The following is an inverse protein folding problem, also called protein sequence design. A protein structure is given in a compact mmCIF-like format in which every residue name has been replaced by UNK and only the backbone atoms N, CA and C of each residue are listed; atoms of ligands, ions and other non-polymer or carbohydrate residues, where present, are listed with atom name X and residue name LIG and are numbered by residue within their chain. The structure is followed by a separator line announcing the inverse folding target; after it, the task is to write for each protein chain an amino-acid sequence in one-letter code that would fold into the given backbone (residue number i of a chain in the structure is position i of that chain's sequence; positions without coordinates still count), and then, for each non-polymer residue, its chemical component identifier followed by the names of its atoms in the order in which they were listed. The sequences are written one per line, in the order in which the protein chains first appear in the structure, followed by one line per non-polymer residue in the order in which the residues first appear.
data_IF_077034027669
#
_entry.id   IF_077034027669
#
_cell.length_a   1.000
_cell.length_b   1.000
_cell.length_c   1.000
_cell.angle_alpha   90.00
_cell.angle_beta   90.00
_cell.angle_gamma   90.00
#
_symmetry.space_group_name_H-M   'P 1'
#
loop_
_entity.id
_entity.type
_entity.pdbx_description
1 polymer ?
#
# COMPACT_ATOMS: atom_id res chain seq x y z
N UNK A 1 -27.17 -29.40 23.33
CA UNK A 1 -27.11 -28.00 22.71
C UNK A 1 -27.86 -27.48 21.79
N UNK A 2 -28.76 -25.97 22.37
CA UNK A 2 -29.54 -25.53 22.12
C UNK A 2 -29.67 -24.96 20.57
N UNK A 3 -30.86 -25.66 19.49
CA UNK A 3 -30.81 -25.01 18.28
C UNK A 3 -30.56 -23.55 18.11
N UNK A 4 -30.93 -22.75 19.40
CA UNK A 4 -30.67 -21.19 19.34
C UNK A 4 -29.36 -20.70 19.80
N UNK A 5 -28.37 -21.63 20.44
CA UNK A 5 -26.80 -21.75 20.23
C UNK A 5 -26.42 -21.37 18.52
N UNK A 6 -26.98 -22.93 17.81
CA UNK A 6 -26.59 -22.92 16.48
C UNK A 6 -26.96 -21.67 15.53
N UNK A 7 -27.99 -21.32 15.80
CA UNK A 7 -28.57 -20.30 14.86
C UNK A 7 -27.51 -19.08 15.26
N UNK A 8 -27.22 -18.89 16.55
CA UNK A 8 -26.41 -17.39 16.67
C UNK A 8 -24.88 -17.49 16.29
N UNK A 9 -24.03 -19.04 16.13
CA UNK A 9 -23.15 -19.48 15.93
C UNK A 9 -23.48 -19.16 14.13
N UNK A 10 -23.85 -19.67 13.97
CA UNK A 10 -23.99 -19.25 12.09
C UNK A 10 -24.26 -17.96 11.99
N UNK A 11 -24.99 -16.85 12.44
CA UNK A 11 -25.74 -15.66 12.23
C UNK A 11 -24.14 -15.14 12.23
N UNK A 12 -23.38 -15.03 13.62
CA UNK A 12 -21.89 -14.44 13.91
C UNK A 12 -20.78 -14.76 12.96
N UNK A 13 -21.43 -16.19 12.85
CA UNK A 13 -20.12 -17.15 11.36
C UNK A 13 -20.29 -16.29 10.47
N UNK A 14 -21.72 -15.71 9.89
CA UNK A 14 -21.99 -15.05 8.37
C UNK A 14 -21.52 -13.69 8.42
N UNK A 15 -21.78 -13.13 9.33
CA UNK A 15 -21.16 -11.58 9.55
C UNK A 15 -20.04 -11.52 9.64
N UNK A 16 -18.92 -11.87 10.44
CA UNK A 16 -17.78 -12.36 9.96
C UNK A 16 -17.46 -12.46 9.09
N UNK A 17 -17.70 -13.16 8.31
CA UNK A 17 -17.09 -13.42 6.39
C UNK A 17 -17.64 -12.44 5.85
N UNK A 18 -18.50 -12.12 5.79
CA UNK A 18 -18.91 -10.42 5.33
C UNK A 18 -18.12 -9.52 5.50
N UNK A 19 -17.84 -8.94 6.82
CA UNK A 19 -17.12 -7.93 6.90
C UNK A 19 -15.53 -8.23 6.73
N UNK A 20 -14.96 -9.68 6.35
CA UNK A 20 -14.20 -9.54 5.83
C UNK A 20 -13.76 -9.35 4.47
N UNK A 21 -14.71 -10.23 3.72
CA UNK A 21 -14.98 -10.00 2.48
C UNK A 21 -14.96 -8.72 1.83
N UNK A 22 -15.81 -7.53 2.84
CA UNK A 22 -15.78 -6.04 2.33
C UNK A 22 -14.58 -5.75 2.92
N UNK A 23 -14.01 -6.03 3.87
CA UNK A 23 -12.69 -5.24 4.17
C UNK A 23 -11.52 -5.57 3.14
N UNK A 24 -11.41 -6.56 2.73
CA UNK A 24 -10.87 -6.92 1.67
C UNK A 24 -10.82 -6.29 0.47
N UNK A 25 -12.13 -6.29 -0.18
CA UNK A 25 -12.24 -5.20 -1.15
C UNK A 25 -11.50 -3.52 -1.26
N UNK A 26 -11.97 -3.00 0.14
CA UNK A 26 -11.72 -1.94 0.42
C UNK A 26 -10.16 -1.92 0.37
N UNK A 27 -9.37 -2.76 0.94
CA UNK A 27 -7.67 -2.95 0.80
C UNK A 27 -7.25 -2.43 -0.94
N UNK A 28 -8.16 -3.31 -1.41
CA UNK A 28 -7.73 -3.67 -2.87
C UNK A 28 -7.93 -2.32 -3.39
N UNK A 29 -9.07 -1.95 -3.28
CA UNK A 29 -9.51 -0.71 -3.71
C UNK A 29 -8.11 0.29 -3.21
N UNK A 30 -7.84 0.38 -2.19
CA UNK A 30 -6.71 1.07 -1.85
C UNK A 30 -5.34 0.80 -2.35
N UNK A 31 -5.14 -0.35 -2.94
CA UNK A 31 -3.90 0.14 -3.56
C UNK A 31 -3.71 -0.09 -4.95
N UNK A 32 -5.09 -0.62 -5.75
CA UNK A 32 -5.36 -0.18 -7.09
C UNK A 32 -5.05 2.02 -6.84
N UNK A 33 -5.65 2.34 -5.80
CA UNK A 33 -5.31 3.99 -5.78
C UNK A 33 -4.24 4.11 -5.47
N UNK A 34 -3.38 3.59 -4.83
CA UNK A 34 -1.65 4.03 -4.55
C UNK A 34 -1.24 3.87 -6.26
N UNK A 35 -1.68 2.91 -6.87
CA UNK A 35 -1.13 2.40 -7.97
C UNK A 35 -1.29 3.60 -9.16
N UNK A 36 -2.76 3.96 -9.15
CA UNK A 36 -3.48 5.29 -9.84
C UNK A 36 -3.36 6.31 -9.73
N UNK A 37 -2.89 6.85 -8.52
CA UNK A 37 -2.62 8.21 -8.51
C UNK A 37 -1.66 9.17 -9.20
N UNK A 38 -0.19 8.10 -9.05
CA UNK A 38 1.08 8.60 -9.61
C UNK A 38 0.65 9.05 -11.46
N UNK A 39 0.26 8.07 -11.91
CA UNK A 39 -0.14 8.32 -13.57
C UNK A 39 -1.23 9.31 -13.70
N UNK A 40 -2.44 9.38 -12.51
CA UNK A 40 -3.23 10.93 -12.61
C UNK A 40 -3.00 11.34 -12.41
N UNK A 41 -1.90 12.08 -11.56
CA UNK A 41 -1.10 13.10 -11.33
C UNK A 41 -0.40 13.58 -12.49
N UNK A 42 0.26 12.42 -13.25
CA UNK A 42 0.90 12.76 -14.75
C UNK A 42 0.13 13.34 -15.65
N UNK A 43 -1.14 12.46 -16.26
CA UNK A 43 -1.82 13.20 -16.71
C UNK A 43 -2.24 14.34 -16.47
N UNK A 44 -2.76 14.57 -15.46
CA UNK A 44 -3.44 16.29 -14.83
C UNK A 44 -2.03 16.96 -15.46
N UNK A 45 -1.03 16.52 -14.84
CA UNK A 45 0.17 17.54 -15.15
C UNK A 45 0.34 18.03 -16.92
N UNK A 46 0.24 17.16 -17.78
CA UNK A 46 0.19 17.03 -19.21
C UNK A 46 -0.69 17.56 -19.80
N UNK A 47 -2.56 18.13 -18.86
CA UNK A 47 -2.98 18.65 -19.42
C UNK A 47 -3.23 19.97 -19.29
N UNK A 48 -1.82 21.19 -19.00
CA UNK A 48 -1.30 21.63 -18.04
C UNK A 48 -1.35 22.62 -16.64
N UNK A 49 -1.79 21.92 -15.80
CA UNK A 49 -1.01 22.12 -14.54
C UNK A 49 0.44 21.86 -14.43
N UNK A 50 0.75 22.76 -14.11
CA UNK A 50 2.52 22.98 -14.14
C UNK A 50 2.88 21.43 -12.54
N UNK A 51 4.04 20.58 -12.44
CA UNK A 51 4.12 19.64 -11.81
C UNK A 51 4.79 20.47 -10.48
N UNK A 52 4.31 19.95 -9.47
CA UNK A 52 4.21 20.26 -8.49
C UNK A 52 4.56 19.04 -7.37
N UNK A 53 5.57 18.96 -6.33
CA UNK A 53 5.64 17.81 -5.11
C UNK A 53 4.11 17.76 -4.08
N UNK A 54 3.46 19.28 -3.53
CA UNK A 54 2.32 19.29 -2.89
C UNK A 54 1.21 18.73 -3.95
N UNK A 55 1.79 18.94 -5.22
CA UNK A 55 0.20 18.15 -6.20
C UNK A 55 0.57 16.68 -6.23
N UNK A 56 1.33 16.13 -6.49
CA UNK A 56 1.89 15.02 -6.32
C UNK A 56 1.60 13.88 -5.30
N UNK A 57 1.66 14.91 -3.91
CA UNK A 57 1.46 14.03 -2.46
C UNK A 57 -0.22 14.32 -2.43
N UNK A 58 -0.53 14.73 -2.88
CA UNK A 58 -2.26 15.13 -2.74
C UNK A 58 -2.60 14.16 -3.33
N UNK A 59 -2.31 13.69 -4.32
CA UNK A 59 -2.88 12.27 -5.01
C UNK A 59 -2.98 11.39 -4.66
N UNK A 60 -1.73 11.18 -4.36
CA UNK A 60 -1.21 9.79 -3.79
C UNK A 60 -2.00 9.59 -1.84
N UNK A 61 -2.69 10.19 -1.50
CA UNK A 61 -3.71 10.01 -0.73
C UNK A 61 -5.10 10.18 -1.09
N UNK A 62 -5.58 11.21 -1.92
CA UNK A 62 -6.49 11.36 -2.50
C UNK A 62 -7.11 10.06 -2.82
N UNK A 63 -6.44 9.92 -3.94
CA UNK A 63 -7.18 8.40 -4.94
C UNK A 63 -6.54 7.16 -3.87
N UNK A 64 -5.90 6.62 -3.57
CA UNK A 64 -6.26 5.48 -2.52
C UNK A 64 -7.26 5.67 -1.66
N UNK A 65 -7.62 6.92 -1.01
CA UNK A 65 -9.23 7.04 -0.22
C UNK A 65 -10.17 6.81 -0.82
N UNK A 66 -10.14 7.56 -2.23
CA UNK A 66 -11.55 7.25 -3.38
C UNK A 66 -11.41 5.56 -3.97
N UNK A 67 -9.77 4.58 -3.90
CA UNK A 67 -10.12 3.01 -4.28
C UNK A 67 -10.76 2.73 -3.61
N UNK A 68 -10.67 3.14 -2.03
CA UNK A 68 -10.90 2.53 -0.65
C UNK A 68 -12.08 2.80 -0.41
N UNK A 69 -12.83 3.77 -0.60
CA UNK A 69 -14.35 3.88 -0.41
C UNK A 69 -15.18 3.41 -1.87
N UNK A 70 -14.96 3.32 -2.75
CA UNK A 70 -15.28 2.19 -3.72
C UNK A 70 -14.92 1.02 -4.28
N UNK A 71 -13.62 0.51 -3.59
CA UNK A 71 -14.04 -0.88 -2.94
C UNK A 71 -14.74 -1.14 -1.70
N UNK A 72 -15.19 -0.57 -0.97
CA UNK A 72 -15.98 -1.37 0.48
C UNK A 72 -17.18 -1.09 -0.20
N UNK A 73 -17.52 0.10 -1.17
CA UNK A 73 -19.06 -0.06 -1.34
C UNK A 73 -19.38 -1.58 -2.47
N UNK A 74 -18.25 -1.70 -3.55
CA UNK A 74 -18.03 -2.59 -4.75
C UNK A 74 -18.22 -4.18 -3.60
N UNK A 75 -17.63 -4.10 -2.56
CA UNK A 75 -17.28 -5.49 -1.81
C UNK A 75 -18.99 -5.37 -1.01
N UNK A 76 -19.86 -4.08 -0.34
CA UNK A 76 -20.94 -4.71 0.41
C UNK A 76 -21.48 -5.30 -1.17
N UNK A 77 -21.83 -4.66 -2.27
CA UNK A 77 -22.84 -4.92 -3.13
C UNK A 77 -22.29 -6.34 -3.50
N UNK A 78 -21.03 -6.75 -3.92
CA UNK A 78 -20.76 -8.49 -4.00
C UNK A 78 -21.60 -9.39 -3.25
N UNK A 79 -21.27 -8.17 -1.39
CA UNK A 79 -21.10 -9.51 -0.84
C UNK A 79 -22.84 -9.68 -0.49
N UNK A 80 -23.83 -8.41 -0.53
CA UNK A 80 -25.19 -8.70 -0.68
C UNK A 80 -25.84 -9.58 -1.64
N UNK A 81 -24.76 -9.93 -2.94
CA UNK A 81 -25.36 -10.98 -3.98
C UNK A 81 -24.77 -12.48 -3.64
N UNK A 82 -24.14 -12.92 -2.57
CA UNK A 82 -23.74 -13.72 -2.45
C UNK A 82 -24.65 -14.58 -1.22
N UNK A 83 -24.75 -15.95 -1.53
CA UNK A 83 -24.93 -17.43 -0.29
C UNK A 83 -24.30 -17.51 0.69
N UNK A 84 -24.59 -17.66 1.99
CA UNK A 84 -23.82 -18.00 2.63
C UNK A 84 -22.51 -18.98 2.30
N UNK A 85 -23.07 -20.22 2.50
CA UNK A 85 -21.74 -21.32 1.64
C UNK A 85 -20.76 -20.50 0.91
N UNK A 86 -21.05 -19.55 -0.24
CA UNK A 86 -20.36 -19.16 -1.35
C UNK A 86 -19.71 -18.02 -0.75
N UNK A 87 -19.94 -17.30 0.29
CA UNK A 87 -19.12 -16.72 0.98
C UNK A 87 -18.43 -17.26 1.63
N UNK A 88 -18.48 -18.00 2.29
CA UNK A 88 -17.88 -18.59 3.89
C UNK A 88 -16.53 -19.46 2.60
N UNK A 89 -16.82 -20.33 1.66
CA UNK A 89 -15.85 -20.89 0.72
C UNK A 89 -14.81 -19.76 0.09
N UNK A 90 -15.63 -18.23 -0.39
CA UNK A 90 -14.25 -17.35 -0.82
C UNK A 90 -13.19 -16.98 0.28
N UNK A 91 -14.00 -16.54 1.18
CA UNK A 91 -13.26 -16.00 2.55
C UNK A 91 -12.37 -16.61 3.12
N UNK A 92 -12.72 -18.35 3.17
CA UNK A 92 -11.56 -19.36 3.22
C UNK A 92 -10.26 -19.12 2.28
N UNK A 93 -10.81 -19.69 0.98
CA UNK A 93 -9.86 -18.90 -0.19
C UNK A 93 -9.06 -17.87 -0.20
N UNK A 94 -9.54 -16.73 -0.14
CA UNK A 94 -9.26 -15.72 0.50
C UNK A 94 -7.83 -15.39 1.45
N UNK A 95 -8.37 -16.51 3.06
CA UNK A 95 -7.40 -16.45 4.26
C UNK A 95 -6.34 -17.49 3.56
N UNK A 96 -6.43 -18.16 2.63
CA UNK A 96 -5.45 -19.19 2.70
C UNK A 96 -4.04 -18.39 1.40
N UNK A 97 -4.33 -17.28 0.76
CA UNK A 97 -3.68 -16.79 -0.17
C UNK A 97 -2.11 -16.23 0.11
N UNK A 98 -0.95 -16.90 0.24
CA UNK A 98 0.35 -16.51 0.53
C UNK A 98 0.74 -15.60 -0.20
N UNK A 99 0.58 -15.40 -1.43
CA UNK A 99 1.12 -14.28 -2.44
C UNK A 99 0.43 -13.23 -1.78
N UNK A 100 -0.94 -13.13 -1.76
CA UNK A 100 -1.78 -11.44 -0.98
C UNK A 100 -1.04 -11.42 0.20
N UNK A 101 -1.20 -12.15 1.35
CA UNK A 101 -0.14 -12.15 2.53
C UNK A 101 1.45 -11.16 2.07
N UNK A 102 2.04 -11.67 1.03
CA UNK A 102 3.22 -10.77 0.97
C UNK A 102 3.21 -9.61 -0.30
N UNK A 103 1.92 -9.48 -0.89
CA UNK A 103 1.78 -8.06 -1.65
C UNK A 103 1.02 -6.84 -0.44
N UNK A 104 0.59 -7.45 0.52
CA UNK A 104 0.14 -6.54 1.36
C UNK A 104 1.30 -5.72 2.24
N UNK A 105 2.14 -7.19 2.76
CA UNK A 105 3.17 -6.51 3.56
C UNK A 105 4.35 -5.65 2.88
N UNK A 106 4.64 -5.79 1.65
CA UNK A 106 5.20 -5.06 0.94
C UNK A 106 4.27 -3.84 0.93
N UNK A 107 3.24 -3.71 0.32
CA UNK A 107 2.58 -2.51 0.65
C UNK A 107 2.64 -1.67 1.92
N UNK A 108 2.39 -2.46 3.09
CA UNK A 108 2.85 -1.81 4.70
C UNK A 108 4.02 -1.22 4.92
N UNK A 109 5.45 -1.64 4.85
CA UNK A 109 6.93 -1.63 4.32
C UNK A 109 6.80 -0.58 3.52
N UNK A 110 6.68 -0.47 2.36
CA UNK A 110 6.51 0.46 1.74
C UNK A 110 6.16 1.86 2.14
N UNK A 111 4.64 1.53 2.74
CA UNK A 111 4.02 2.95 2.81
C UNK A 111 4.25 3.92 3.86
N UNK A 112 4.56 2.70 5.38
CA UNK A 112 5.51 3.23 6.59
C UNK A 112 7.05 3.78 6.04
N UNK A 113 7.66 3.35 4.91
CA UNK A 113 9.20 3.71 4.67
C UNK A 113 8.51 5.58 3.87
N UNK A 114 7.95 5.66 2.93
CA UNK A 114 6.96 6.78 2.23
C UNK A 114 6.66 7.62 2.78
N UNK A 115 5.84 7.45 4.39
CA UNK A 115 5.22 8.33 5.08
C UNK A 115 6.26 8.55 5.59
N UNK A 116 7.54 8.47 6.05
CA UNK A 116 8.99 8.84 7.28
C UNK A 116 9.40 9.41 5.79
N UNK A 117 9.80 8.77 4.57
CA UNK A 117 10.96 9.83 3.80
C UNK A 117 10.41 10.80 3.23
N UNK A 118 8.83 10.78 2.85
CA UNK A 118 8.89 12.09 2.17
C UNK A 118 8.95 13.16 2.51
N UNK A 119 8.24 13.44 3.83
CA UNK A 119 8.14 14.69 4.62
C UNK A 119 9.26 14.75 5.76
N UNK A 120 10.40 13.92 5.58
CA UNK A 120 11.76 14.02 5.99
C UNK A 120 12.77 14.88 4.96
N UNK A 121 12.40 15.04 3.23
CA UNK A 121 12.95 15.17 2.26
C UNK A 121 12.27 16.63 1.86
N UNK A 122 10.72 16.53 1.43
CA UNK A 122 10.57 17.84 1.14
C UNK A 122 9.52 18.41 2.30
N UNK A 123 9.49 18.32 3.67
CA UNK A 123 8.44 18.84 4.29
C UNK A 123 7.92 20.38 3.91
N UNK A 124 8.77 21.03 3.50
CA UNK A 124 8.83 22.86 3.30
C UNK A 124 7.65 22.97 1.65
N UNK A 125 7.55 21.76 0.97
CA UNK A 125 7.51 21.31 -0.06
C UNK A 125 6.12 21.00 -0.23
N UNK A 126 5.78 19.94 0.43
CA UNK A 126 4.04 19.05 0.49
C UNK A 126 3.61 19.47 1.48
N UNK A 127 4.23 19.76 2.77
CA UNK A 127 3.60 20.01 4.08
C UNK A 127 3.69 18.45 5.09
N UNK A 128 2.99 18.81 6.19
CA UNK A 128 3.50 17.51 7.43
C UNK A 128 2.41 16.32 7.05
N UNK A 129 1.33 16.88 6.51
CA UNK A 129 -0.35 16.46 6.11
C UNK A 129 0.21 15.40 4.94
N UNK A 130 0.40 16.24 4.26
CA UNK A 130 0.50 15.78 2.50
C UNK A 130 1.71 14.97 2.34
N UNK A 131 2.52 14.90 2.78
CA UNK A 131 3.82 14.64 3.29
C UNK A 131 3.59 12.91 3.55
N UNK A 132 3.21 12.91 4.67
CA UNK A 132 3.14 11.85 5.45
C UNK A 132 1.73 11.01 4.79
N UNK A 133 0.81 11.22 4.52
CA UNK A 133 -0.05 10.60 3.84
C UNK A 133 -0.35 10.23 2.46
N UNK A 134 0.26 11.22 1.54
CA UNK A 134 1.46 10.85 0.22
C UNK A 134 2.46 10.11 0.27
N UNK A 135 2.80 10.10 1.05
CA UNK A 135 4.31 9.73 0.94
C UNK A 135 3.77 7.94 1.40
N UNK A 136 2.82 7.80 2.19
CA UNK A 136 2.28 6.20 2.72
C UNK A 136 1.95 5.77 1.32
N UNK A 137 1.08 6.71 0.30
CA UNK A 137 0.31 6.40 -0.89
C UNK A 137 1.23 5.81 -1.86
N UNK A 138 2.49 6.58 -1.94
CA UNK A 138 3.70 6.32 -2.94
C UNK A 138 4.73 5.23 -2.95
N UNK A 139 4.83 5.40 -1.37
CA UNK A 139 5.60 4.04 -0.77
C UNK A 139 4.79 2.96 -0.64
N UNK A 140 3.68 2.76 -0.82
CA UNK A 140 2.41 1.17 -0.82
C UNK A 140 2.75 0.79 -1.93
N UNK A 141 2.40 2.19 -3.39
CA UNK A 141 2.03 2.29 -4.75
C UNK A 141 4.19 1.58 -4.89
N UNK A 142 5.09 1.42 -4.72
CA UNK A 142 6.33 1.27 -4.70
C UNK A 142 6.65 -0.06 -4.19
N UNK A 143 6.20 -0.52 -3.23
CA UNK A 143 6.34 -1.73 -2.71
C UNK A 143 5.19 -2.97 -3.18
N UNK A 144 4.03 -2.47 -4.01
CA UNK A 144 3.21 -2.96 -4.88
C UNK A 144 3.94 -3.17 -6.22
N UNK A 145 4.38 -2.49 -6.82
CA UNK A 145 4.95 -2.33 -8.20
C UNK A 145 6.44 -3.37 -7.80
N UNK A 146 7.02 -3.43 -6.44
CA UNK A 146 8.11 -4.77 -6.37
C UNK A 146 7.68 -5.67 -5.82
N UNK A 147 6.62 -6.07 -5.68
CA UNK A 147 5.87 -7.48 -5.28
C UNK A 147 5.60 -7.82 -6.64
N UNK A 148 4.82 -7.32 -7.69
CA UNK A 148 5.04 -7.61 -9.20
C UNK A 148 6.11 -7.78 -9.99
N UNK A 149 7.16 -6.84 -9.93
CA UNK A 149 8.27 -7.16 -10.40
C UNK A 149 8.95 -8.68 -10.31
N UNK A 150 9.00 -9.09 -8.57
CA UNK A 150 8.99 -10.10 -7.42
C UNK A 150 8.71 -11.52 -8.59
N UNK A 151 7.07 -11.31 -8.43
CA UNK A 151 6.44 -12.02 -8.76
C UNK A 151 7.02 -12.66 -10.42
N UNK A 152 7.14 -11.48 -11.06
CA UNK A 152 7.17 -11.70 -12.98
C UNK A 152 8.90 -12.05 -12.86
N UNK A 153 9.80 -11.35 -12.06
CA UNK A 153 11.11 -11.40 -12.01
C UNK A 153 11.66 -13.21 -10.93
N UNK A 154 10.79 -14.22 -10.41
CA UNK A 154 10.58 -15.13 -10.75
C UNK A 154 11.17 -16.32 -12.05
N UNK A 155 10.94 -15.48 -12.54
CA UNK A 155 11.64 -15.90 -14.07
C UNK A 155 12.67 -15.42 -14.42
N UNK A 156 13.23 -14.14 -14.11
CA UNK A 156 14.47 -13.67 -14.61
C UNK A 156 15.49 -12.64 -13.24
N UNK A 157 16.29 -13.01 -13.30
CA UNK A 157 17.69 -12.48 -11.79
C UNK A 157 17.71 -10.79 -11.67
N UNK A 158 16.57 -10.41 -11.69
CA UNK A 158 16.59 -8.52 -11.95
C UNK A 158 16.04 -8.54 -10.31
N UNK A 159 15.45 -9.59 -9.06
CA UNK A 159 15.18 -8.93 -7.91
C UNK A 159 16.80 -9.23 -7.17
N UNK A 160 17.81 -9.79 -7.60
CA UNK A 160 18.92 -10.17 -6.88
C UNK A 160 19.85 -8.53 -7.56
N UNK A 161 19.43 -7.76 -8.88
CA UNK A 161 20.14 -6.65 -8.90
C UNK A 161 19.49 -5.67 -8.34
N UNK A 162 18.05 -5.46 -7.62
CA UNK A 162 18.15 -3.87 -7.12
C UNK A 162 18.40 -4.87 -5.86
N UNK A 163 18.67 -5.89 -5.32
CA UNK A 163 18.79 -6.34 -3.56
C UNK A 163 20.21 -5.40 -3.80
N UNK A 164 21.07 -5.62 -4.55
CA UNK A 164 22.22 -5.50 -4.97
C UNK A 164 22.57 -3.78 -4.49
N UNK A 165 21.98 -2.98 -5.34
CA UNK A 165 21.64 -1.91 -5.81
C UNK A 165 21.21 -1.16 -4.60
N UNK A 166 20.57 -1.80 -3.72
CA UNK A 166 19.69 -1.15 -2.69
C UNK A 166 20.70 -0.83 -1.48
N UNK A 167 21.09 -2.75 -1.48
CA UNK A 167 22.51 -2.37 -0.22
C UNK A 167 24.14 -1.62 -0.49
N UNK A 168 24.35 -1.18 -1.83
CA UNK A 168 25.35 -0.46 -2.53
C UNK A 168 24.85 1.02 -1.95
N UNK A 169 23.47 1.53 -1.91
CA UNK A 169 22.89 2.65 -2.06
C UNK A 169 23.09 3.18 -0.46
N UNK A 170 22.81 2.27 0.14
CA UNK A 170 22.66 1.92 1.96
C UNK A 170 23.87 2.47 2.26
N UNK A 171 24.81 1.37 2.07
CA UNK A 171 26.17 1.37 2.36
C UNK A 171 27.03 2.91 2.08
N UNK A 172 26.55 3.39 0.80
CA UNK A 172 27.15 4.59 1.08
C UNK A 172 26.97 5.85 1.08
N UNK A 173 24.94 5.94 1.64
CA UNK A 173 24.66 6.83 2.41
C UNK A 173 25.24 6.85 3.95
N UNK A 174 25.61 5.61 4.81
CA UNK A 174 26.02 5.75 6.07
C UNK A 174 27.44 5.73 5.81
N UNK A 175 28.32 5.66 4.74
CA UNK A 175 30.09 6.71 5.08
C UNK A 175 29.34 7.29 4.60
N UNK A 176 29.01 8.68 4.05
CA UNK A 176 28.81 9.78 4.14
C UNK A 176 28.22 10.38 5.45
N UNK A 177 27.48 9.90 6.38
CA UNK A 177 26.55 9.99 7.07
C UNK A 177 28.03 9.86 8.57
N UNK A 178 28.93 8.49 8.63
CA UNK A 178 29.57 8.72 9.09
C UNK A 178 31.22 9.57 8.71
N UNK A 179 31.40 10.09 7.51
CA UNK A 179 32.07 11.20 7.05
C UNK A 179 31.97 12.12 7.69
N UNK A 180 30.92 12.78 7.50
CA UNK A 180 30.36 14.32 8.18
C UNK A 180 30.23 14.16 9.90
N UNK A 181 29.95 13.13 10.39
CA UNK A 181 29.82 13.09 11.69
C UNK A 181 31.57 13.22 12.12
N UNK A 182 32.36 12.52 11.47
CA UNK A 182 33.86 12.54 11.48
C UNK A 182 34.37 14.08 11.44
N UNK A 183 34.36 14.94 10.98
CA UNK A 183 34.33 16.23 10.11
C UNK A 183 33.57 16.96 11.38
N UNK A 184 32.73 16.64 11.63
CA UNK A 184 31.92 17.73 13.16
C UNK A 184 32.74 17.10 14.03
N UNK A 185 33.18 16.13 14.59
CA UNK A 185 34.04 15.69 15.21
C UNK A 185 35.27 16.55 15.69
N UNK A 186 36.22 16.90 15.00
CA UNK A 186 37.28 17.35 14.54
C UNK A 186 37.51 19.04 14.22
N UNK A 187 36.02 19.23 14.53
CA UNK A 187 35.95 20.91 14.55
C UNK A 187 34.99 21.69 15.71
N UNK A 188 35.05 20.35 16.89
CA UNK A 188 34.86 20.62 18.32
C UNK A 188 36.18 20.35 19.08
#
# INVERSE_FOLDING_TARGET
MSQQLTTQLAAAGVEEDSAYYIGRYTVQGLQYGCLAATPLYLLQTLRGRGFTLRGLARYNWLTPLAGAASGSIAGYAAASQLDHPSLAARTSGLRLDAQRVRQDDLHLIGSVLGALVLPALFLSRTGLVNGLLGGAGLGGAAGLVTHHVQRLGKGGDVVGQIERDTKGAFDSAKSKVDQVKGEVQKRL
#
